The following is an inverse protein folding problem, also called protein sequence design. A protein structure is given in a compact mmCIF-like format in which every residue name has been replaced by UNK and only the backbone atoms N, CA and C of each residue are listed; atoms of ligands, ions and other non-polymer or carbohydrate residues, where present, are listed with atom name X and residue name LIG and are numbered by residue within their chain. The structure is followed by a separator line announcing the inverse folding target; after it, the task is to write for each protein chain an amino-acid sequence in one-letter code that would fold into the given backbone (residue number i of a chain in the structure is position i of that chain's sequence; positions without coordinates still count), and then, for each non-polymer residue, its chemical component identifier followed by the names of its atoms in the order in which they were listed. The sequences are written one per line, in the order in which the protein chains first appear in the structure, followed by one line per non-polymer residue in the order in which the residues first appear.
data_IF_378536690257
#
_entry.id   IF_378536690257
#
_cell.length_a   1.000
_cell.length_b   1.000
_cell.length_c   1.000
_cell.angle_alpha   90.00
_cell.angle_beta   90.00
_cell.angle_gamma   90.00
#
_symmetry.space_group_name_H-M   'P 1'
#
loop_
_entity.id
_entity.type
_entity.pdbx_description
1 polymer ?
#
# COMPACT_ATOMS: atom_id res chain seq x y z
N UNK A 1 -2.61 -35.73 18.67
CA UNK A 1 -2.07 -35.69 16.44
C UNK A 1 -2.49 -34.60 15.92
N UNK A 2 -3.26 -33.33 16.79
CA UNK A 2 -3.53 -32.49 16.34
C UNK A 2 -2.63 -31.07 16.70
N UNK A 3 -2.04 -31.45 17.63
CA UNK A 3 -1.26 -30.34 17.92
C UNK A 3 0.06 -30.43 17.05
N UNK A 4 0.94 -30.89 16.52
CA UNK A 4 1.69 -31.20 15.43
C UNK A 4 1.37 -30.61 14.25
N UNK A 5 0.08 -30.43 13.93
CA UNK A 5 -0.44 -29.65 12.55
C UNK A 5 -0.18 -28.25 13.06
N UNK A 6 -0.66 -28.32 14.15
CA UNK A 6 -0.71 -26.25 14.69
C UNK A 6 0.58 -25.62 14.52
N UNK A 7 1.50 -26.37 14.80
CA UNK A 7 3.15 -26.04 14.84
C UNK A 7 3.64 -26.01 13.74
N UNK A 8 3.18 -27.17 12.71
CA UNK A 8 3.41 -26.52 11.72
C UNK A 8 2.85 -25.22 10.46
N UNK A 9 1.70 -25.20 11.01
CA UNK A 9 0.85 -24.13 9.95
C UNK A 9 1.50 -22.76 10.86
N UNK A 10 2.25 -23.02 12.40
CA UNK A 10 2.64 -20.96 12.58
C UNK A 10 4.05 -21.45 12.07
N UNK A 11 5.24 -22.23 11.90
CA UNK A 11 6.40 -22.13 11.46
C UNK A 11 6.43 -21.73 9.79
N UNK A 12 5.08 -22.20 9.20
CA UNK A 12 5.53 -21.56 7.63
C UNK A 12 5.03 -20.60 7.99
N UNK A 13 3.98 -19.92 8.66
CA UNK A 13 3.07 -17.93 9.12
C UNK A 13 4.68 -17.77 9.67
N UNK A 14 5.83 -18.06 10.57
CA UNK A 14 6.93 -17.61 10.70
C UNK A 14 7.84 -17.22 9.82
N UNK A 15 7.88 -17.70 8.68
CA UNK A 15 9.00 -17.47 7.80
C UNK A 15 8.07 -15.90 6.44
N UNK A 16 6.72 -16.19 6.91
CA UNK A 16 6.55 -15.22 6.10
C UNK A 16 5.21 -13.98 6.65
N UNK A 17 5.17 -13.69 7.76
CA UNK A 17 4.19 -13.18 8.48
C UNK A 17 4.67 -12.49 9.53
N UNK A 18 5.93 -11.32 9.80
CA UNK A 18 5.67 -10.35 10.81
C UNK A 18 4.66 -9.49 11.15
N UNK A 19 3.46 -10.16 12.07
CA UNK A 19 2.68 -9.62 12.60
C UNK A 19 3.27 -8.74 13.57
N UNK A 20 3.18 -7.99 13.62
CA UNK A 20 2.51 -6.46 14.42
C UNK A 20 1.53 -6.41 14.95
N UNK A 21 0.85 -6.88 15.37
CA UNK A 21 -0.31 -6.78 16.30
C UNK A 21 -0.06 -4.86 16.62
N UNK A 22 -0.25 -4.36 15.80
CA UNK A 22 0.03 -2.81 15.95
C UNK A 22 -0.86 -1.93 15.41
N UNK A 23 -1.62 -1.86 16.73
CA UNK A 23 -2.99 -0.51 17.27
C UNK A 23 -3.09 -0.30 15.79
N UNK A 24 -4.92 -0.41 15.76
CA UNK A 24 -5.14 0.26 14.37
C UNK A 24 -5.76 1.17 15.16
N UNK A 25 -4.94 2.36 15.72
CA UNK A 25 -4.81 3.82 15.26
C UNK A 25 -5.46 3.70 13.98
N UNK A 26 -6.63 4.14 13.66
CA UNK A 26 -6.77 4.47 12.20
C UNK A 26 -6.31 6.07 12.14
N UNK A 27 -4.83 5.83 11.40
CA UNK A 27 -3.87 6.74 11.28
C UNK A 27 -4.83 7.97 10.27
N UNK A 28 -5.14 8.95 10.93
CA UNK A 28 -5.51 9.78 9.79
C UNK A 28 -4.96 9.48 8.32
N UNK A 29 -5.36 8.83 7.61
CA UNK A 29 -4.32 8.74 6.09
C UNK A 29 -4.60 10.18 5.59
N UNK A 30 -3.22 9.73 5.50
CA UNK A 30 -3.10 11.50 5.01
C UNK A 30 -3.03 11.16 3.56
N UNK A 31 -3.58 12.13 2.84
CA UNK A 31 -3.72 12.11 1.37
C UNK A 31 -2.74 12.46 0.46
N UNK A 32 -2.35 11.69 -0.97
CA UNK A 32 -1.00 11.65 -1.48
C UNK A 32 -0.74 12.94 -2.38
N UNK A 33 0.00 13.33 -2.22
CA UNK A 33 0.49 14.68 -3.12
C UNK A 33 0.22 14.28 -4.38
N UNK A 34 0.05 15.42 -5.31
CA UNK A 34 -0.17 14.74 -6.92
C UNK A 34 0.75 15.02 -7.46
N UNK A 35 1.20 14.15 -7.97
CA UNK A 35 1.90 14.16 -9.33
C UNK A 35 1.65 15.17 -10.86
N UNK A 36 2.31 16.11 -10.98
CA UNK A 36 2.30 17.10 -11.73
C UNK A 36 2.95 16.75 -13.14
N UNK A 37 4.18 15.54 -13.25
CA UNK A 37 4.68 14.90 -14.32
C UNK A 37 5.81 15.67 -14.49
N UNK A 38 6.66 15.94 -13.62
CA UNK A 38 7.84 16.54 -13.51
C UNK A 38 9.14 15.09 -13.82
N UNK A 39 9.70 15.33 -14.66
CA UNK A 39 11.00 14.14 -15.23
C UNK A 39 11.85 13.60 -14.22
N UNK A 40 11.53 14.00 -13.22
CA UNK A 40 12.54 13.67 -12.13
C UNK A 40 12.34 12.37 -11.54
N UNK A 41 13.13 11.20 -11.52
CA UNK A 41 13.28 9.92 -11.11
C UNK A 41 12.83 9.33 -9.92
N UNK A 42 12.88 10.20 -8.91
CA UNK A 42 13.37 9.94 -7.52
C UNK A 42 11.48 10.78 -7.23
N UNK A 43 11.04 11.79 -7.77
CA UNK A 43 9.78 12.28 -7.55
C UNK A 43 8.92 11.62 -8.05
N UNK A 44 8.97 10.31 -9.50
CA UNK A 44 8.07 9.59 -9.37
C UNK A 44 8.06 8.43 -8.70
N UNK A 45 9.54 8.21 -8.30
CA UNK A 45 9.36 6.65 -6.85
C UNK A 45 8.82 7.33 -6.32
N UNK A 46 8.58 8.39 -5.37
CA UNK A 46 8.41 8.74 -4.34
C UNK A 46 6.47 9.05 -4.38
N UNK A 47 5.77 9.01 -5.18
CA UNK A 47 4.68 9.30 -5.65
C UNK A 47 3.87 7.95 -6.04
N UNK A 48 4.78 6.75 -6.28
CA UNK A 48 4.01 5.45 -6.10
C UNK A 48 4.39 4.54 -5.05
N UNK A 49 5.48 5.08 -4.22
CA UNK A 49 5.17 4.48 -2.92
C UNK A 49 3.93 5.35 -2.08
N UNK A 50 3.68 6.31 -2.16
CA UNK A 50 2.74 7.33 -1.44
C UNK A 50 1.73 6.54 -1.91
N UNK A 51 0.97 6.12 -3.10
CA UNK A 51 0.42 5.36 -3.56
C UNK A 51 -0.50 4.24 -3.02
N UNK A 52 0.84 3.43 -2.95
CA UNK A 52 1.21 1.92 -2.45
C UNK A 52 0.73 2.37 -0.82
N UNK A 53 1.10 3.15 -0.32
CA UNK A 53 0.85 3.26 1.69
C UNK A 53 -0.54 3.81 1.57
N UNK A 54 -1.35 4.27 0.72
CA UNK A 54 -2.36 4.75 0.54
C UNK A 54 -3.27 4.36 0.05
N UNK A 55 -3.04 3.15 -0.63
CA UNK A 55 -3.97 1.85 -1.19
C UNK A 55 -4.01 1.02 0.58
N UNK A 56 -3.04 0.35 0.61
CA UNK A 56 -2.59 0.03 2.27
C UNK A 56 -3.62 0.57 3.38
N UNK A 57 -3.84 1.88 3.18
CA UNK A 57 -4.58 2.23 4.37
C UNK A 57 -5.84 2.59 4.04
N UNK A 58 -6.25 2.72 2.91
CA UNK A 58 -7.84 3.04 2.54
C UNK A 58 -8.26 1.38 2.45
N UNK A 59 -7.75 -0.11 2.23
CA UNK A 59 -8.01 -1.07 2.39
C UNK A 59 -8.27 -1.71 0.91
N UNK A 60 -7.97 -0.80 -0.26
CA UNK A 60 -8.12 -0.89 -1.88
C UNK A 60 -7.34 -2.16 -2.20
N UNK A 61 -8.07 -3.71 -2.66
CA UNK A 61 -7.66 -4.76 -2.61
C UNK A 61 -7.54 -4.73 -4.21
N UNK A 62 -8.45 -3.92 -5.44
CA UNK A 62 -8.50 -4.28 -6.29
C UNK A 62 -7.87 -3.23 -7.02
N UNK A 63 -7.36 -4.01 -8.44
CA UNK A 63 -6.03 -3.32 -9.63
C UNK A 63 -6.95 -1.65 -9.79
N UNK A 64 -7.82 -2.31 -10.41
CA UNK A 64 -9.05 -1.60 -11.31
C UNK A 64 -9.18 -0.23 -10.27
N UNK A 65 -9.48 -0.38 -8.88
CA UNK A 65 -9.85 0.62 -8.17
C UNK A 65 -8.45 1.39 -7.90
N UNK A 66 -7.79 1.03 -7.82
CA UNK A 66 -6.34 1.47 -7.30
C UNK A 66 -5.24 2.54 -9.05
N UNK A 67 -5.51 2.03 -9.98
CA UNK A 67 -5.91 2.37 -11.03
C UNK A 67 -6.30 3.83 -11.44
N UNK A 68 -7.53 3.47 -11.34
CA UNK A 68 -8.79 4.78 -10.95
C UNK A 68 -8.14 5.73 -9.94
N UNK A 69 -8.16 5.69 -8.68
CA UNK A 69 -7.82 6.37 -7.56
C UNK A 69 -6.48 7.09 -7.77
N UNK A 70 -5.14 6.28 -8.09
CA UNK A 70 -3.98 6.78 -8.90
C UNK A 70 -4.16 7.93 -9.76
N UNK A 71 -5.26 7.80 -10.74
CA UNK A 71 -5.15 8.41 -11.81
C UNK A 71 -5.80 9.95 -11.16
N UNK A 72 -6.69 9.95 -10.19
CA UNK A 72 -7.09 11.19 -9.63
C UNK A 72 -6.43 12.00 -8.97
N UNK A 73 -4.96 11.46 -8.68
CA UNK A 73 -3.60 12.54 -8.01
C UNK A 73 -2.38 12.64 -9.23
N UNK A 74 -2.71 12.44 -10.51
CA UNK A 74 -2.32 12.97 -11.38
C UNK A 74 -3.05 14.47 -11.72
N UNK A 75 -1.68 15.18 -11.99
CA UNK A 75 -1.79 16.65 -12.51
C UNK A 75 -0.63 17.46 -13.41
N UNK A 76 -1.09 18.41 -14.28
CA UNK A 76 -0.25 18.80 -15.38
C UNK A 76 -0.24 17.97 -16.33
N UNK A 77 1.19 18.00 -16.33
CA UNK A 77 1.65 17.05 -17.30
C UNK A 77 1.66 15.46 -17.52
N UNK A 78 1.01 15.27 -16.43
CA UNK A 78 1.15 13.63 -16.01
C UNK A 78 -0.27 13.43 -16.39
N UNK A 79 -1.15 14.43 -16.47
CA UNK A 79 -2.65 13.98 -16.18
C UNK A 79 -3.26 13.89 -17.75
N UNK A 80 -2.50 14.57 -18.70
CA UNK A 80 -3.18 15.48 -19.66
C UNK A 80 -2.17 14.68 -21.29
#
# INVERSE_FOLDING_TARGET
MEELRCVVNLVKVAIGNSATSGRSQKAKVSEPQRFEGNRDGKELENFLFEMEQYFRAIGTSFEEDKVFVASMYLAGDAKL
#
